data_IF_204204913664
#
_entry.id   IF_204204913664
#
_cell.length_a   1.000
_cell.length_b   1.000
_cell.length_c   1.000
_cell.angle_alpha   90.00
_cell.angle_beta   90.00
_cell.angle_gamma   90.00
#
_symmetry.space_group_name_H-M   'P 1'
#
loop_
_entity.id
_entity.type
_entity.pdbx_description
1 polymer ?
#
# COMPACT_ATOMS: atom_id res chain seq x y z
N UNK A 1 -14.53 -0.78 -8.72
CA UNK A 1 -12.68 -1.28 -8.28
C UNK A 1 -13.09 -2.62 -9.45
N UNK A 2 -13.93 -3.49 -8.88
CA UNK A 2 -13.54 -4.76 -9.00
C UNK A 2 -14.50 -5.21 -10.56
N UNK A 3 -15.45 -4.22 -10.91
CA UNK A 3 -16.05 -4.49 -11.86
C UNK A 3 -14.98 -3.64 -13.54
N UNK A 4 -13.82 -3.15 -12.94
CA UNK A 4 -12.95 -2.23 -13.73
C UNK A 4 -12.14 -3.48 -13.62
N UNK A 5 -11.85 -4.31 -13.03
CA UNK A 5 -10.51 -5.26 -13.26
C UNK A 5 -10.88 -6.18 -13.92
N UNK A 6 -12.63 -6.77 -13.60
CA UNK A 6 -13.02 -7.63 -14.23
C UNK A 6 -13.21 -7.52 -16.16
N UNK A 7 -13.39 -6.64 -16.02
CA UNK A 7 -13.88 -6.00 -17.56
C UNK A 7 -12.19 -5.64 -18.52
N UNK A 8 -11.18 -5.38 -17.65
CA UNK A 8 -9.90 -5.11 -18.06
C UNK A 8 -9.03 -7.00 -18.18
N UNK A 9 -9.22 -7.75 -17.25
CA UNK A 9 -9.12 -8.83 -17.41
C UNK A 9 -9.36 -9.78 -18.84
N UNK A 10 -10.40 -9.55 -19.34
CA UNK A 10 -10.75 -10.26 -20.61
C UNK A 10 -10.51 -9.43 -21.94
N UNK A 11 -9.48 -8.38 -21.54
CA UNK A 11 -9.21 -7.40 -22.94
C UNK A 11 -7.58 -7.34 -22.69
N UNK A 12 -7.22 -8.04 -22.03
CA UNK A 12 -5.48 -7.50 -21.69
C UNK A 12 -5.03 -8.89 -21.64
N UNK A 13 -3.99 -8.94 -22.67
CA UNK A 13 -3.21 -10.48 -22.55
C UNK A 13 -1.57 -9.96 -21.66
N UNK A 14 -1.76 -10.72 -20.79
CA UNK A 14 -0.62 -10.38 -19.55
C UNK A 14 0.68 -11.23 -20.48
N UNK A 15 1.21 -9.67 -20.25
CA UNK A 15 2.57 -10.00 -20.56
C UNK A 15 3.43 -8.89 -19.63
N UNK A 16 4.48 -9.77 -19.79
CA UNK A 16 5.63 -9.34 -18.44
C UNK A 16 6.55 -8.27 -19.50
N UNK A 17 7.75 -7.29 -19.05
CA UNK A 17 7.85 -7.86 -17.85
C UNK A 17 7.13 -6.51 -16.35
N UNK A 18 7.25 -7.26 -15.24
CA UNK A 18 6.69 -7.03 -13.37
C UNK A 18 7.77 -5.47 -13.26
N UNK A 19 7.23 -4.38 -13.87
CA UNK A 19 7.97 -2.78 -14.11
C UNK A 19 6.70 -1.84 -13.08
N UNK A 20 7.43 -1.39 -11.46
CA UNK A 20 6.78 -0.67 -10.78
C UNK A 20 7.10 0.35 -10.97
N UNK A 21 7.91 1.05 -11.31
CA UNK A 21 8.48 2.41 -11.60
C UNK A 21 7.64 3.18 -12.30
N UNK A 22 6.95 2.67 -13.27
CA UNK A 22 5.73 3.74 -14.07
C UNK A 22 4.77 3.71 -13.02
N UNK A 23 4.22 2.96 -12.62
CA UNK A 23 3.22 3.10 -11.59
C UNK A 23 3.29 4.06 -10.40
N UNK A 24 4.26 3.70 -9.68
CA UNK A 24 4.66 4.43 -8.36
C UNK A 24 4.98 6.27 -9.07
N UNK A 25 5.77 6.35 -10.27
CA UNK A 25 5.72 7.89 -10.71
C UNK A 25 4.59 8.63 -10.90
N UNK A 26 3.39 7.73 -11.16
CA UNK A 26 2.52 8.24 -11.79
C UNK A 26 1.76 8.78 -10.76
N UNK A 27 1.32 7.97 -9.43
CA UNK A 27 0.80 8.45 -8.50
C UNK A 27 1.65 9.15 -7.51
N UNK A 28 3.05 9.27 -8.04
CA UNK A 28 3.60 9.95 -7.28
C UNK A 28 3.51 11.56 -7.72
N UNK A 29 2.86 11.91 -8.87
CA UNK A 29 2.59 12.87 -9.24
C UNK A 29 1.41 13.45 -8.40
N UNK A 30 0.43 12.76 -8.36
CA UNK A 30 -0.61 13.26 -7.88
C UNK A 30 -0.09 13.80 -6.28
N UNK A 31 0.44 12.66 -5.74
CA UNK A 31 0.80 12.85 -4.44
C UNK A 31 1.54 14.31 -3.98
N UNK A 32 2.02 14.66 -4.88
CA UNK A 32 3.46 16.04 -4.84
C UNK A 32 2.40 17.19 -5.16
N UNK A 33 1.26 16.86 -6.00
CA UNK A 33 0.34 18.33 -6.33
C UNK A 33 -0.69 18.52 -4.79
N UNK A 34 -0.76 17.38 -4.04
CA UNK A 34 -1.33 17.80 -3.00
C UNK A 34 -0.74 17.51 -1.24
N UNK A 35 0.08 18.19 -1.43
CA UNK A 35 0.95 18.57 0.03
C UNK A 35 0.43 19.13 0.82
N UNK A 36 -0.71 19.71 1.04
CA UNK A 36 -1.50 20.56 2.04
C UNK A 36 -2.07 20.19 3.27
N UNK A 37 -1.92 18.40 3.29
CA UNK A 37 -2.25 17.87 4.22
C UNK A 37 -3.88 17.28 4.09
N UNK A 38 -4.54 17.44 3.07
CA UNK A 38 -5.78 17.13 3.13
C UNK A 38 -6.19 16.24 1.88
N UNK A 39 -5.18 15.46 1.85
CA UNK A 39 -5.01 14.11 1.15
C UNK A 39 -3.87 13.58 1.34
N UNK A 40 -3.92 12.24 1.26
CA UNK A 40 -3.00 11.07 1.32
C UNK A 40 -3.15 9.96 0.51
N UNK A 41 -2.20 9.46 -0.15
CA UNK A 41 -2.19 8.25 -1.29
C UNK A 41 -1.69 7.07 -0.59
N UNK A 42 -2.64 5.70 -0.66
CA UNK A 42 -2.15 4.62 -0.54
C UNK A 42 -2.03 3.84 -2.16
N UNK A 43 -1.21 3.53 -2.35
CA UNK A 43 -0.94 2.89 -3.45
C UNK A 43 -0.64 1.12 -3.53
N UNK A 44 -1.77 0.18 -3.62
CA UNK A 44 -2.06 -1.00 -3.72
C UNK A 44 -1.59 -1.96 -4.86
N UNK A 45 -0.58 -2.37 -5.00
CA UNK A 45 0.25 -3.39 -6.12
C UNK A 45 -0.06 -4.69 -5.62
N UNK A 46 -0.86 -5.79 -6.57
CA UNK A 46 -0.97 -6.48 -6.99
C UNK A 46 -0.11 -7.50 -7.59
N UNK A 47 1.05 -8.20 -7.00
CA UNK A 47 2.28 -8.90 -8.22
C UNK A 47 1.95 -10.59 -8.07
N UNK A 48 2.12 -11.50 -9.11
CA UNK A 48 1.80 -12.53 -8.92
C UNK A 48 3.26 -13.21 -9.51
N UNK A 49 4.24 -11.79 -9.61
CA UNK A 49 5.87 -12.43 -10.36
C UNK A 49 6.77 -11.08 -9.57
N UNK A 50 8.05 -11.76 -10.10
CA UNK A 50 9.59 -10.58 -9.93
C UNK A 50 9.32 -9.59 -10.34
N UNK A 51 9.63 -8.95 -9.54
CA UNK A 51 9.82 -7.24 -9.92
C UNK A 51 11.30 -7.45 -10.80
N UNK A 52 11.61 -6.90 -12.48
CA UNK A 52 12.16 -6.60 -13.29
C UNK A 52 12.56 -5.17 -13.29
N UNK A 53 12.46 -4.37 -12.98
CA UNK A 53 12.93 -2.83 -13.14
C UNK A 53 13.56 -2.57 -11.61
N UNK A 54 14.16 -3.19 -11.05
CA UNK A 54 14.48 -3.04 -8.94
C UNK A 54 15.14 -1.42 -9.48
N UNK A 55 16.21 -0.99 -10.42
CA UNK A 55 17.18 -0.48 -9.90
C UNK A 55 16.43 1.00 -9.79
N UNK A 56 15.28 1.31 -10.94
CA UNK A 56 14.14 2.30 -11.10
C UNK A 56 13.28 2.17 -10.11
N UNK A 57 12.25 1.06 -9.94
CA UNK A 57 11.41 1.13 -8.80
C UNK A 57 11.92 1.92 -7.66
N UNK A 58 13.28 1.27 -6.99
CA UNK A 58 14.18 2.18 -6.04
C UNK A 58 14.30 3.91 -6.01
N UNK A 59 14.34 4.06 -7.24
CA UNK A 59 14.48 5.14 -7.07
C UNK A 59 13.36 6.43 -7.03
N UNK A 60 11.93 5.27 -8.27
CA UNK A 60 10.86 6.27 -7.60
C UNK A 60 9.95 6.11 -6.69
N UNK A 61 10.83 4.95 -5.34
CA UNK A 61 10.49 5.08 -3.88
C UNK A 61 11.06 5.88 -3.49
N UNK A 62 12.39 5.96 -3.54
CA UNK A 62 13.23 7.26 -2.90
C UNK A 62 12.70 8.50 -3.32
N UNK A 63 12.54 8.88 -4.28
CA UNK A 63 11.86 10.09 -4.55
C UNK A 63 10.67 10.21 -4.48
N UNK A 64 9.72 9.45 -4.05
CA UNK A 64 8.14 9.72 -3.67
C UNK A 64 8.07 9.74 -1.93
N UNK A 65 8.92 9.45 -0.98
CA UNK A 65 9.60 9.13 0.07
C UNK A 65 9.13 10.58 0.61
N UNK A 66 9.84 11.20 0.43
CA UNK A 66 8.66 12.76 0.70
C UNK A 66 7.40 13.17 0.17
N UNK A 67 6.75 12.60 -0.11
CA UNK A 67 5.39 12.80 -0.53
C UNK A 67 4.10 12.26 0.42
N UNK A 68 3.36 12.63 0.65
CA UNK A 68 2.14 12.27 1.08
C UNK A 68 1.36 10.83 0.53
N UNK A 69 2.61 9.66 0.39
CA UNK A 69 2.25 8.93 -0.24
C UNK A 69 2.74 7.07 0.70
N UNK A 70 2.00 6.37 0.56
CA UNK A 70 2.58 4.42 1.05
C UNK A 70 1.98 3.90 -0.17
N UNK A 71 2.67 3.18 -0.35
CA UNK A 71 2.89 2.11 -1.26
C UNK A 71 2.77 0.27 -0.72
N UNK A 72 1.78 -0.42 -0.69
CA UNK A 72 1.64 -1.86 -0.47
C UNK A 72 1.68 -2.63 -1.45
N UNK A 73 2.43 -3.84 -1.51
CA UNK A 73 3.00 -4.78 -2.33
C UNK A 73 2.88 -5.96 -1.76
N UNK A 74 1.78 -6.29 -2.48
CA UNK A 74 0.97 -7.70 -2.14
C UNK A 74 1.04 -9.07 -3.30
N UNK A 75 2.67 -9.93 -2.87
CA UNK A 75 2.84 -10.91 -3.59
C UNK A 75 1.65 -12.18 -3.37
N UNK A 76 1.01 -12.03 -4.46
CA UNK A 76 -0.10 -13.80 -4.85
C UNK A 76 0.91 -14.81 -6.00
N UNK A 77 0.04 -15.78 -5.79
CA UNK A 77 0.87 -16.98 -6.36
C UNK A 77 2.57 -17.50 -5.56
N UNK A 78 2.90 -18.62 -6.22
CA UNK A 78 3.82 -18.97 -5.60
C UNK A 78 5.42 -18.75 -6.30
N UNK A 79 5.79 -17.13 -6.65
CA UNK A 79 7.04 -16.84 -6.81
C UNK A 79 7.81 -16.63 -5.92
N UNK A 80 8.88 -16.35 -6.14
CA UNK A 80 10.40 -15.93 -5.26
C UNK A 80 10.04 -14.00 -4.87
N UNK A 81 9.70 -14.01 -3.49
CA UNK A 81 9.70 -13.01 -3.62
C UNK A 81 10.94 -12.08 -2.34
N UNK A 82 12.19 -12.52 -2.17
CA UNK A 82 13.17 -12.04 -1.82
C UNK A 82 13.49 -10.59 -2.25
N UNK A 83 13.33 -10.17 -3.49
CA UNK A 83 13.88 -8.71 -4.03
C UNK A 83 12.86 -7.72 -3.25
N UNK A 84 11.11 -8.01 -3.54
CA UNK A 84 10.36 -7.25 -2.71
C UNK A 84 10.40 -6.81 -1.25
N UNK A 85 11.47 -8.13 -0.14
CA UNK A 85 11.58 -7.83 0.72
C UNK A 85 12.85 -6.43 1.02
N UNK A 86 13.10 -6.40 0.18
CA UNK A 86 14.35 -5.22 -0.33
C UNK A 86 13.59 -4.22 -0.22
N UNK A 87 12.38 -3.80 -0.69
CA UNK A 87 11.78 -2.77 -0.93
C UNK A 87 11.40 -2.32 0.60
N UNK A 88 10.80 -3.30 1.32
CA UNK A 88 10.03 -3.18 2.37
C UNK A 88 10.88 -1.76 3.53
N UNK A 89 12.12 -1.53 3.35
CA UNK A 89 12.60 -0.82 4.48
C UNK A 89 13.02 -0.80 5.55
N UNK A 90 12.37 -1.73 5.79
CA UNK A 90 12.15 -2.54 7.77
C UNK A 90 13.26 -2.94 8.01
N UNK A 91 14.53 -3.62 7.17
CA UNK A 91 15.79 -4.13 7.61
C UNK A 91 17.06 -2.79 7.77
N UNK A 92 16.90 -1.98 6.59
CA UNK A 92 17.90 -1.32 5.63
C UNK A 92 16.65 -0.10 4.99
N UNK A 93 17.32 0.89 5.04
CA UNK A 93 16.52 2.38 4.72
C UNK A 93 17.17 2.29 3.40
N UNK A 94 16.35 2.14 2.18
CA UNK A 94 16.20 2.09 1.13
C UNK A 94 16.53 3.11 0.42
N UNK A 95 17.81 3.08 -0.21
CA UNK A 95 18.63 3.98 -0.74
C UNK A 95 18.90 3.66 -2.42
N UNK A 96 19.11 4.83 -3.08
CA UNK A 96 19.19 4.58 -5.19
C UNK A 96 20.46 5.74 -5.03
N UNK A 97 21.63 5.07 -5.86
CA UNK A 97 22.35 6.94 -6.52
C UNK A 97 22.64 7.07 -5.28
N UNK A 98 22.84 6.81 -4.11
CA UNK A 98 23.90 7.32 -2.78
C UNK A 98 22.84 8.09 -2.31
N UNK A 99 21.43 8.51 -2.51
CA UNK A 99 20.50 9.08 -1.56
C UNK A 99 19.29 8.46 -0.93
N UNK A 100 19.70 8.59 0.23
CA UNK A 100 18.18 7.40 1.15
C UNK A 100 17.03 8.07 1.21
N UNK A 101 16.00 7.29 1.03
CA UNK A 101 14.52 7.65 1.06
C UNK A 101 14.43 8.59 2.74
N UNK A 102 13.70 9.33 2.39
CA UNK A 102 13.04 10.25 3.46
C UNK A 102 12.70 9.42 4.62
N UNK A 103 12.22 8.43 4.67
CA UNK A 103 11.00 7.85 5.49
C UNK A 103 10.77 6.36 4.76
N UNK A 104 10.04 5.36 5.38
CA UNK A 104 9.55 4.21 4.81
C UNK A 104 8.37 4.76 4.60
N UNK A 105 8.02 4.25 3.65
CA UNK A 105 6.90 3.81 2.46
C UNK A 105 6.51 2.71 2.04
N UNK A 106 6.83 1.63 1.84
CA UNK A 106 7.16 0.41 1.40
C UNK A 106 6.24 -0.41 2.64
N UNK A 107 5.42 -1.27 2.24
CA UNK A 107 4.90 -2.34 3.32
C UNK A 107 5.02 -3.26 1.74
N UNK A 108 5.41 -4.68 2.37
CA UNK A 108 5.61 -6.09 1.28
C UNK A 108 4.73 -6.43 2.36
N UNK A 109 3.88 -7.32 1.47
CA UNK A 109 3.10 -8.59 2.04
C UNK A 109 3.32 -10.00 1.42
N UNK A 110 3.41 -11.11 1.59
CA UNK A 110 3.71 -11.96 0.50
C UNK A 110 2.17 -12.58 1.16
N UNK A 111 0.91 -12.66 0.40
CA UNK A 111 -0.49 -13.16 0.13
C UNK A 111 -0.69 -14.70 -0.01
N UNK A 112 0.54 -15.73 -0.08
CA UNK A 112 0.54 -16.95 -0.21
C UNK A 112 1.16 -17.65 0.55
N UNK A 113 1.42 -16.87 2.02
CA UNK A 113 1.96 -17.75 3.02
C UNK A 113 1.00 -17.96 4.04
N UNK A 114 -0.57 -16.89 3.88
CA UNK A 114 -1.40 -16.98 4.45
C UNK A 114 -2.37 -18.20 3.95
N UNK A 115 -2.47 -18.61 3.00
CA UNK A 115 -3.21 -19.99 2.26
C UNK A 115 -2.56 -21.09 2.56
N UNK A 116 -0.90 -20.91 2.86
CA UNK A 116 -0.63 -22.25 3.29
C UNK A 116 -0.77 -22.95 4.26
N UNK A 117 -1.02 -22.12 5.57
CA UNK A 117 -1.29 -22.77 6.76
C UNK A 117 -2.59 -23.48 7.04
N UNK A 118 -3.43 -23.97 6.43
CA UNK A 118 -4.47 -24.38 6.33
C UNK A 118 -5.55 -24.25 7.48
N UNK A 119 -5.64 -22.73 7.46
CA UNK A 119 -6.29 -21.51 7.84
C UNK A 119 -7.81 -21.37 7.50
N UNK A 120 -8.40 -21.41 8.47
CA UNK A 120 -9.99 -20.80 7.21
C UNK A 120 -10.00 -19.50 6.49
N UNK A 121 -10.61 -19.82 5.98
CA UNK A 121 -10.49 -18.66 4.84
C UNK A 121 -10.64 -17.08 5.23
N UNK A 122 -11.69 -16.90 6.73
CA UNK A 122 -12.06 -15.91 7.37
C UNK A 122 -10.87 -15.25 7.94
N UNK A 123 -10.26 -15.62 8.54
CA UNK A 123 -9.33 -16.04 9.32
C UNK A 123 -7.73 -15.05 8.66
N UNK A 124 -7.86 -16.14 7.56
CA UNK A 124 -6.23 -15.78 6.48
C UNK A 124 -6.61 -14.26 5.77
N UNK A 125 -8.12 -13.99 5.90
CA UNK A 125 -8.16 -12.44 5.39
C UNK A 125 -8.17 -11.40 6.37
N UNK A 126 -8.07 -12.09 7.54
CA UNK A 126 -7.83 -10.63 8.62
C UNK A 126 -6.76 -10.51 8.92
N UNK A 127 -6.38 -11.82 8.98
CA UNK A 127 -4.52 -11.51 8.85
C UNK A 127 -4.09 -10.82 7.56
N UNK A 128 -4.15 -11.45 7.13
CA UNK A 128 -3.33 -10.19 5.69
C UNK A 128 -3.89 -9.29 5.67
N UNK A 129 -5.38 -8.39 5.92
CA UNK A 129 -6.03 -7.31 6.41
C UNK A 129 -5.14 -6.54 7.66
N UNK A 130 -5.08 -6.97 8.53
CA UNK A 130 -3.88 -6.55 9.73
C UNK A 130 -2.51 -6.42 8.94
N UNK A 131 -1.61 -7.17 8.12
CA UNK A 131 -0.39 -6.87 7.45
C UNK A 131 -0.47 -5.96 6.63
N UNK A 132 -1.18 -6.34 6.03
CA UNK A 132 -1.35 -4.74 4.95
C UNK A 132 -1.81 -3.39 5.32
N UNK A 133 -2.12 -3.28 6.74
CA UNK A 133 -2.53 -1.91 7.06
C UNK A 133 -1.67 -1.92 8.49
N UNK A 134 -0.45 -2.22 8.60
CA UNK A 134 0.25 -2.46 9.91
C UNK A 134 0.74 -1.25 9.87
N UNK A 135 1.72 -1.24 8.98
CA UNK A 135 2.39 0.35 9.08
C UNK A 135 1.65 1.50 8.73
N UNK A 136 0.87 1.51 7.63
CA UNK A 136 0.40 2.69 6.84
C UNK A 136 0.07 3.66 8.16
N UNK A 137 -0.57 3.60 9.00
CA UNK A 137 -0.93 4.93 10.70
C UNK A 137 0.50 5.11 10.84
N UNK A 138 1.49 4.79 10.99
CA UNK A 138 3.07 5.30 11.57
C UNK A 138 3.24 6.00 10.09
N UNK A 139 3.66 5.38 8.59
CA UNK A 139 3.71 6.18 7.53
C UNK A 139 3.00 7.58 7.23
N UNK A 140 1.63 7.41 7.83
CA UNK A 140 1.32 8.72 8.03
C UNK A 140 1.44 9.92 9.02
N UNK A 141 1.07 9.22 10.25
CA UNK A 141 1.48 10.28 10.78
C UNK A 141 2.94 10.85 11.21
N UNK A 142 4.13 10.18 10.41
CA UNK A 142 5.58 10.17 9.96
C UNK A 142 5.61 11.65 9.15
N UNK A 143 4.44 11.59 7.87
CA UNK A 143 4.67 12.53 6.73
C UNK A 143 4.15 13.69 7.68
N UNK A 144 2.82 13.60 8.34
CA UNK A 144 2.04 14.74 9.12
C UNK A 144 2.92 15.43 9.84
N UNK A 145 3.70 14.66 10.91
CA UNK A 145 5.06 15.38 11.98
C UNK A 145 5.84 16.26 11.26
N UNK A 146 6.54 15.82 10.17
CA UNK A 146 7.77 15.97 9.44
C UNK A 146 7.71 17.25 8.51
N UNK A 147 6.43 17.11 8.26
CA UNK A 147 5.58 18.57 7.24
C UNK A 147 4.86 19.53 8.22
N UNK A 148 4.91 19.22 9.59
CA UNK A 148 3.88 19.97 10.16
C UNK A 148 2.42 20.32 10.19
N UNK A 149 1.92 19.28 9.46
CA UNK A 149 0.20 19.19 9.32
C UNK A 149 -0.01 19.05 10.29
N UNK A 150 -0.95 19.86 11.05
CA UNK A 150 -1.83 20.14 12.04
C UNK A 150 -2.93 19.11 11.57
N UNK A 151 -4.03 17.91 12.59
CA UNK A 151 -5.22 17.99 12.40
C UNK A 151 -5.80 18.69 12.05
N UNK A 152 -6.81 18.69 11.01
CA UNK A 152 -8.18 19.60 10.94
C UNK A 152 -9.10 19.43 12.09
N UNK A 153 -9.79 20.17 12.68
CA UNK A 153 -10.73 20.02 13.88
C UNK A 153 -11.78 19.20 13.16
N UNK A 154 -12.40 18.10 13.95
CA UNK A 154 -13.36 16.78 13.80
C UNK A 154 -14.22 17.80 12.86
N UNK A 155 -14.52 17.37 11.62
CA UNK A 155 -15.87 17.80 10.68
C UNK A 155 -16.78 17.25 11.23
N UNK A 156 -18.04 17.72 12.11
CA UNK A 156 -19.26 17.20 12.44
C UNK A 156 -19.55 16.11 11.06
N UNK A 157 -19.37 14.95 11.67
CA UNK A 157 -19.71 13.87 10.86
C UNK A 157 -21.43 13.57 11.08
N UNK A 158 -22.22 14.20 10.28
CA UNK A 158 -23.52 13.55 10.19
C UNK A 158 -23.28 12.33 9.91
N UNK A 159 -23.23 11.23 10.25
CA UNK A 159 -23.20 10.20 9.38
C UNK A 159 -24.31 9.03 10.74
N UNK A 160 -25.41 9.19 10.49
CA UNK A 160 -26.11 8.19 11.25
C UNK A 160 -25.32 7.08 11.47
N UNK A 161 -25.39 6.59 13.14
CA UNK A 161 -24.34 5.31 13.31
C UNK A 161 -25.38 4.26 12.60
N UNK A 162 -24.94 3.08 12.44
CA UNK A 162 -25.93 1.84 12.05
C UNK A 162 -26.26 1.59 13.14
N UNK A 163 -27.76 1.42 13.30
CA UNK A 163 -28.55 0.78 14.69
C UNK A 163 -27.22 -0.26 15.33
N UNK A 164 -27.29 0.02 16.12
CA UNK A 164 -26.45 -1.18 17.52
C UNK A 164 -27.52 -2.74 17.39
N UNK A 165 -27.03 -3.68 17.04
CA UNK A 165 -27.73 -4.57 16.82
C UNK A 165 -28.25 -5.28 17.68
N UNK A 166 -27.45 -4.94 19.23
CA UNK A 166 -28.19 -5.84 20.41
C UNK A 166 -28.88 -5.50 20.94
N UNK A 167 -29.94 -4.18 20.76
CA UNK A 167 -31.17 -3.68 20.86
C UNK A 167 -32.34 -3.95 20.14
N UNK A 168 -32.23 -4.90 19.19
CA UNK A 168 -33.51 -5.74 18.45
C UNK A 168 -33.87 -6.72 18.99
N UNK A 169 -33.49 -7.07 19.80
CA UNK A 169 -34.45 -8.96 20.63
C UNK A 169 -34.91 -7.94 22.01
N UNK A 170 -35.54 -6.80 22.36
CA UNK A 170 -35.60 -6.65 23.78
C UNK A 170 -37.27 -5.86 22.80
N UNK A 171 -38.11 -6.59 22.83
CA UNK A 171 -39.46 -6.45 22.33
C UNK A 171 -40.56 -7.58 22.44
#
# INVERSE_FOLDING_TARGET
VLDAYYASLSRVQLYGPTNFAPIINHVARFAASNRQGDKYFILLILTDGIITDMQMTKEAIVNASQLPLSIIIVGVGNAEFDAMEELDGDKVRLSSNGRYAARDIVQFVPYCDFLKGGIDQHTARLKLAREVLAEIPEQFVSYMKVNNIVPQAPKAINVPVPADPSFANMG
#
